data_IF_470866979417
#
_entry.id   IF_470866979417
#
_cell.length_a   1.000
_cell.length_b   1.000
_cell.length_c   1.000
_cell.angle_alpha   90.00
_cell.angle_beta   90.00
_cell.angle_gamma   90.00
#
_symmetry.space_group_name_H-M   'P 1'
#
loop_
_entity.id
_entity.type
_entity.pdbx_description
1 polymer ?
#
# COMPACT_ATOMS: atom_id res chain seq x y z
N UNK A 1 0.89 -17.77 12.50
CA UNK A 1 2.67 -17.52 12.54
C UNK A 1 2.76 -16.93 13.77
N UNK A 2 2.93 -17.50 14.84
CA UNK A 2 3.28 -17.03 15.75
C UNK A 2 5.09 -17.00 16.83
N UNK A 3 5.52 -15.88 15.62
CA UNK A 3 7.18 -15.79 15.43
C UNK A 3 7.45 -14.85 17.18
N UNK A 4 6.41 -14.25 17.54
CA UNK A 4 6.27 -13.02 18.36
C UNK A 4 5.39 -13.01 19.70
N UNK A 5 4.81 -14.32 20.47
CA UNK A 5 3.52 -14.76 21.15
C UNK A 5 4.31 -14.01 22.56
N UNK A 6 3.62 -12.89 22.72
CA UNK A 6 4.06 -12.70 24.25
C UNK A 6 3.56 -13.30 25.63
N UNK A 7 4.58 -13.76 26.37
CA UNK A 7 4.47 -14.81 26.89
C UNK A 7 3.79 -13.71 28.49
N UNK A 8 3.11 -13.06 28.74
CA UNK A 8 3.03 -12.43 29.53
C UNK A 8 2.38 -10.75 29.37
N UNK A 9 1.48 -10.45 30.19
CA UNK A 9 1.06 -8.91 29.76
C UNK A 9 2.01 -7.99 29.71
N UNK A 10 2.82 -7.60 30.39
CA UNK A 10 4.51 -6.79 30.59
C UNK A 10 4.96 -6.61 29.07
N UNK A 11 5.30 -8.07 29.06
CA UNK A 11 6.13 -8.00 27.49
C UNK A 11 5.24 -7.78 26.43
N UNK A 12 4.06 -8.58 26.47
CA UNK A 12 2.92 -7.67 25.33
C UNK A 12 3.13 -6.19 25.57
N UNK A 13 2.54 -5.53 26.29
CA UNK A 13 2.74 -4.10 26.34
C UNK A 13 4.04 -3.65 26.22
N UNK A 14 5.14 -3.70 26.42
CA UNK A 14 6.68 -3.35 25.58
C UNK A 14 6.47 -4.08 23.81
N UNK A 15 5.88 -4.79 23.75
CA UNK A 15 6.06 -5.40 22.07
C UNK A 15 5.14 -4.14 21.60
N UNK A 16 3.80 -4.01 21.99
CA UNK A 16 3.10 -2.64 21.52
C UNK A 16 4.03 -1.10 21.72
N UNK A 17 4.42 -1.16 22.44
CA UNK A 17 4.70 0.30 22.40
C UNK A 17 6.09 0.17 21.74
N UNK A 18 6.94 -0.85 21.09
CA UNK A 18 8.09 -0.87 20.53
C UNK A 18 7.40 -0.83 19.33
N UNK A 19 6.43 -1.32 18.50
CA UNK A 19 5.88 -1.89 17.71
C UNK A 19 5.69 -0.77 16.81
N UNK A 20 4.35 0.43 17.79
CA UNK A 20 4.35 1.28 17.62
C UNK A 20 4.97 2.88 16.88
N UNK A 21 6.44 2.62 17.68
CA UNK A 21 7.35 3.57 17.42
C UNK A 21 8.28 3.08 16.63
N UNK A 22 8.40 1.75 16.15
CA UNK A 22 9.12 1.57 14.87
C UNK A 22 8.45 2.14 13.24
N UNK A 23 6.82 1.76 14.00
CA UNK A 23 5.77 2.13 12.54
C UNK A 23 6.01 3.60 12.24
N UNK A 24 5.31 4.11 13.32
CA UNK A 24 5.78 5.73 13.17
C UNK A 24 6.78 6.44 12.84
N UNK A 25 8.11 5.91 12.97
CA UNK A 25 9.25 6.59 12.49
C UNK A 25 9.59 6.43 10.95
N UNK A 26 9.44 4.59 11.00
CA UNK A 26 9.79 3.96 9.90
C UNK A 26 9.03 4.68 8.17
N UNK A 27 7.44 4.93 9.10
CA UNK A 27 6.86 5.56 7.74
C UNK A 27 6.87 6.97 7.06
N UNK A 28 7.61 7.67 8.12
CA UNK A 28 8.37 8.84 7.53
C UNK A 28 9.79 8.45 6.55
N UNK A 29 10.17 7.24 6.84
CA UNK A 29 11.74 7.18 6.59
C UNK A 29 11.40 6.17 5.35
N UNK A 30 9.97 5.72 5.03
CA UNK A 30 9.42 5.11 3.52
C UNK A 30 8.64 6.66 2.93
N UNK A 31 7.89 7.17 2.98
CA UNK A 31 8.32 8.30 2.45
C UNK A 31 9.51 8.91 1.72
N UNK A 32 10.10 9.56 2.36
CA UNK A 32 11.27 10.06 2.06
C UNK A 32 12.36 8.58 1.19
N UNK A 33 12.43 8.23 1.49
CA UNK A 33 12.90 6.64 0.51
C UNK A 33 11.69 6.48 -0.72
N UNK A 34 10.89 6.47 -0.68
CA UNK A 34 9.75 6.89 -1.66
C UNK A 34 9.97 8.35 -3.01
N UNK A 35 10.35 9.13 -1.88
CA UNK A 35 10.40 10.36 -3.13
C UNK A 35 12.01 10.35 -3.25
N UNK A 36 13.07 10.13 -2.63
CA UNK A 36 14.09 10.19 -3.06
C UNK A 36 14.38 8.82 -4.13
N UNK A 37 13.48 7.64 -4.75
CA UNK A 37 13.93 6.61 -5.11
C UNK A 37 12.55 7.50 -6.70
N UNK A 38 12.04 7.74 -6.39
CA UNK A 38 11.20 8.24 -7.39
C UNK A 38 11.92 9.73 -7.96
N UNK A 39 12.20 10.13 -7.48
CA UNK A 39 14.19 11.75 -8.24
C UNK A 39 14.68 11.13 -8.36
N UNK A 40 15.35 10.21 -7.92
CA UNK A 40 16.56 9.47 -8.25
C UNK A 40 16.37 8.45 -9.65
N UNK A 41 15.23 7.63 -9.85
CA UNK A 41 15.09 6.82 -11.56
C UNK A 41 13.89 7.99 -12.70
N UNK A 42 13.51 9.23 -12.15
CA UNK A 42 12.88 9.74 -12.73
C UNK A 42 11.24 9.31 -12.79
N UNK A 43 10.70 8.92 -11.98
CA UNK A 43 9.20 7.78 -11.73
C UNK A 43 8.72 9.11 -11.06
N UNK A 44 7.46 9.28 -11.30
CA UNK A 44 6.24 9.81 -10.71
C UNK A 44 6.64 9.41 -9.37
N UNK A 45 6.64 10.45 -8.09
CA UNK A 45 6.29 9.93 -6.94
C UNK A 45 5.21 9.24 -6.71
N UNK A 46 3.88 9.74 -7.45
CA UNK A 46 2.65 9.14 -7.20
C UNK A 46 2.71 7.98 -7.59
N UNK A 47 3.56 7.27 -8.70
CA UNK A 47 3.33 5.90 -9.07
C UNK A 47 4.29 5.25 -7.96
N UNK A 48 4.84 5.24 -7.89
CA UNK A 48 5.89 4.91 -6.40
C UNK A 48 5.21 4.69 -4.93
N UNK A 49 4.37 5.69 -4.74
CA UNK A 49 3.19 5.70 -3.49
C UNK A 49 2.25 4.73 -3.74
N UNK A 50 1.75 4.71 -4.88
CA UNK A 50 0.66 3.79 -5.40
C UNK A 50 1.13 2.58 -5.72
N UNK A 51 2.30 2.31 -5.89
CA UNK A 51 2.66 0.61 -6.25
C UNK A 51 2.82 0.35 -4.99
N UNK A 52 3.95 1.00 -4.35
CA UNK A 52 4.45 0.37 -2.84
C UNK A 52 4.22 0.70 -1.57
N UNK A 53 3.61 1.73 -1.70
CA UNK A 53 2.81 1.93 -0.11
C UNK A 53 1.71 1.78 -0.38
N UNK A 54 1.01 1.52 -1.31
CA UNK A 54 -0.53 0.63 -1.39
C UNK A 54 -0.26 -0.80 -1.71
N UNK A 55 1.27 -1.35 -1.54
CA UNK A 55 1.35 -2.47 -1.71
C UNK A 55 1.19 -2.91 -0.11
N UNK A 56 -0.09 -4.10 0.02
CA UNK A 56 0.03 -4.75 1.66
C UNK A 56 0.51 -6.33 1.23
N UNK A 57 1.81 -6.61 1.78
CA UNK A 57 2.07 -7.70 1.82
C UNK A 57 1.23 -8.87 2.55
N UNK A 58 0.89 -8.08 3.59
CA UNK A 58 -0.34 -9.10 4.57
C UNK A 58 -1.22 -9.55 3.61
N UNK A 59 -1.96 -8.90 3.20
CA UNK A 59 -3.14 -9.30 2.54
C UNK A 59 -2.80 -10.20 1.14
N UNK A 60 -1.16 -10.33 0.75
CA UNK A 60 -0.43 -10.92 -0.35
C UNK A 60 -0.10 -12.33 -0.04
N UNK A 61 0.14 -12.38 1.75
CA UNK A 61 0.36 -13.46 2.39
C UNK A 61 -1.05 -14.49 2.55
N UNK A 62 -1.95 -13.72 3.14
CA UNK A 62 -3.29 -14.13 3.42
C UNK A 62 -3.83 -15.06 2.37
N UNK A 63 -4.26 -13.66 1.23
CA UNK A 63 -4.67 -14.50 -0.24
C UNK A 63 -3.63 -15.53 -0.75
N UNK A 64 -2.58 -15.80 -1.07
CA UNK A 64 -1.84 -17.02 -1.11
C UNK A 64 -1.98 -18.61 0.10
N UNK A 65 -1.88 -18.15 1.35
CA UNK A 65 -2.33 -19.43 2.02
C UNK A 65 -3.70 -19.91 2.29
N UNK A 66 -4.11 -18.74 2.48
CA UNK A 66 -5.77 -18.43 2.16
C UNK A 66 -6.13 -19.45 1.38
N UNK A 67 -5.81 -19.58 -0.36
CA UNK A 67 -6.07 -20.37 -1.39
C UNK A 67 -5.48 -21.79 -1.21
N UNK A 68 -3.83 -22.00 -0.41
CA UNK A 68 -3.59 -22.87 -0.67
C UNK A 68 -4.56 -23.67 0.51
N UNK A 69 -4.76 -23.80 1.46
CA UNK A 69 -5.42 -24.68 2.61
C UNK A 69 -7.00 -24.41 2.11
N UNK A 70 -7.80 -23.77 1.01
CA UNK A 70 -9.07 -24.00 0.56
C UNK A 70 -9.99 -22.81 1.29
N UNK A 71 -9.52 -22.22 2.06
CA UNK A 71 -10.09 -20.66 2.58
C UNK A 71 -10.26 -19.60 2.22
N UNK A 72 -10.31 -19.97 0.45
CA UNK A 72 -10.20 -18.60 -0.39
C UNK A 72 -11.36 -17.44 -0.13
N UNK A 73 -12.32 -17.73 0.24
CA UNK A 73 -13.42 -16.86 1.15
C UNK A 73 -12.68 -15.80 2.71
N UNK A 74 -11.90 -16.20 3.11
CA UNK A 74 -11.54 -15.30 4.19
C UNK A 74 -10.44 -14.74 3.58
N UNK A 75 -9.87 -15.02 2.15
CA UNK A 75 -8.63 -14.20 1.29
C UNK A 75 -9.29 -13.09 0.85
N UNK A 76 -10.05 -13.46 0.15
CA UNK A 76 -11.22 -12.23 -0.81
C UNK A 76 -12.07 -11.16 0.23
N UNK A 77 -12.29 -12.02 1.72
CA UNK A 77 -13.10 -10.86 2.31
C UNK A 77 -12.36 -10.46 3.27
N UNK A 78 -10.21 -10.59 3.53
CA UNK A 78 -9.37 -9.37 4.26
C UNK A 78 -9.09 -8.38 2.76
N UNK A 79 -8.58 -9.23 1.79
CA UNK A 79 -8.61 -7.98 0.49
C UNK A 79 -9.62 -7.20 0.51
N UNK A 80 -11.07 -7.22 -0.12
CA UNK A 80 -11.72 -6.23 0.07
C UNK A 80 -12.29 -5.74 1.49
N UNK A 81 -12.74 -6.33 2.69
CA UNK A 81 -12.48 -5.41 3.66
C UNK A 81 -11.28 -4.49 3.93
N UNK A 82 -10.04 -4.66 3.77
CA UNK A 82 -8.92 -3.74 3.90
C UNK A 82 -9.50 -2.46 2.41
N UNK A 83 -9.78 -3.03 1.58
CA UNK A 83 -9.88 -1.82 1.11
C UNK A 83 -11.25 -0.59 1.43
N UNK A 84 -12.14 -1.51 1.71
CA UNK A 84 -13.79 -0.39 2.43
C UNK A 84 -13.10 0.06 3.61
N UNK A 85 -11.95 -0.27 4.33
CA UNK A 85 -11.74 -0.17 5.65
C UNK A 85 -11.04 1.30 4.82
N UNK A 86 -10.25 1.42 4.58
CA UNK A 86 -8.99 2.37 3.64
C UNK A 86 -9.90 3.30 3.29
N UNK A 87 -10.79 3.16 2.14
CA UNK A 87 -11.73 4.30 1.46
C UNK A 87 -12.66 5.03 1.68
N UNK A 88 -13.72 3.88 2.92
CA UNK A 88 -14.99 4.22 3.22
C UNK A 88 -14.53 4.84 4.76
N UNK A 89 -13.87 3.90 6.02
CA UNK A 89 -13.84 4.23 6.87
C UNK A 89 -12.45 5.37 7.12
N UNK A 90 -11.34 5.24 6.53
CA UNK A 90 -10.56 6.21 6.96
C UNK A 90 -10.83 7.41 6.31
N UNK A 91 -11.16 7.57 5.25
CA UNK A 91 -11.13 9.11 4.41
C UNK A 91 -12.47 9.40 5.27
N UNK A 92 -13.19 8.86 5.50
CA UNK A 92 -14.74 9.11 6.07
C UNK A 92 -14.33 9.52 7.21
N UNK A 93 -13.73 9.15 8.62
CA UNK A 93 -13.70 9.57 9.44
C UNK A 93 -12.57 11.03 8.99
N UNK A 94 -11.56 10.74 8.63
CA UNK A 94 -10.38 11.90 8.30
C UNK A 94 -11.51 13.64 7.21
N UNK A 95 -12.16 13.05 6.52
CA UNK A 95 -13.12 14.02 6.53
C UNK A 95 -14.00 14.60 7.59
N UNK A 96 -14.77 14.04 8.32
CA UNK A 96 -15.23 14.56 9.47
C UNK A 96 -14.32 15.55 10.02
N UNK A 97 -13.25 16.03 10.46
CA UNK A 97 -12.54 15.85 11.44
C UNK A 97 -11.65 17.38 10.55
N UNK A 98 -11.48 17.21 9.23
CA UNK A 98 -10.74 18.04 8.26
C UNK A 98 -11.41 17.45 6.59
N UNK A 99 -11.70 19.06 6.20
CA UNK A 99 -12.15 18.60 4.62
C UNK A 99 -11.34 18.59 3.48
N UNK A 100 -11.24 17.60 3.15
CA UNK A 100 -10.29 16.55 2.62
C UNK A 100 -10.36 17.68 0.87
N UNK A 101 -9.57 18.59 0.65
CA UNK A 101 -9.59 19.05 -0.61
C UNK A 101 -8.67 17.95 -2.12
N UNK A 102 -9.15 17.68 -2.96
CA UNK A 102 -8.48 17.04 -3.74
C UNK A 102 -8.45 17.88 -4.88
N UNK A 103 -7.26 18.13 -5.16
CA UNK A 103 -6.60 18.83 -6.65
C UNK A 103 -6.59 17.79 -7.62
N UNK A 104 -7.42 18.72 -8.84
CA UNK A 104 -7.60 18.05 -10.18
C UNK A 104 -6.57 16.32 -10.03
N UNK A 105 -7.76 15.56 -9.57
CA UNK A 105 -7.51 14.03 -9.66
C UNK A 105 -7.56 13.68 -11.40
N UNK A 106 -6.82 13.27 -12.01
CA UNK A 106 -6.89 12.97 -13.61
C UNK A 106 -7.78 11.48 -13.58
N UNK A 107 -9.26 12.15 -14.40
CA UNK A 107 -10.02 11.02 -14.67
C UNK A 107 -9.50 9.67 -14.66
N UNK A 108 -8.38 9.61 -15.54
CA UNK A 108 -7.90 8.30 -16.04
C UNK A 108 -7.50 7.36 -15.15
N UNK A 109 -7.02 8.10 -13.66
CA UNK A 109 -6.29 7.11 -12.49
C UNK A 109 -7.67 7.15 -11.76
N UNK A 110 -8.99 7.79 -11.50
CA UNK A 110 -9.84 7.33 -10.70
C UNK A 110 -10.40 5.79 -11.65
N UNK A 111 -10.30 5.98 -13.20
CA UNK A 111 -11.26 4.66 -13.49
C UNK A 111 -10.24 3.55 -13.43
N UNK A 112 -9.06 3.50 -13.71
CA UNK A 112 -8.35 2.20 -13.20
C UNK A 112 -8.71 1.56 -11.84
N UNK A 113 -8.94 1.75 -11.08
CA UNK A 113 -9.29 0.87 -9.76
C UNK A 113 -10.74 0.83 -9.92
N UNK A 114 -11.61 1.97 -10.09
CA UNK A 114 -13.20 0.93 -11.27
C UNK A 114 -13.16 0.37 -11.94
N UNK A 115 -12.15 0.00 -12.52
CA UNK A 115 -12.15 -0.84 -14.20
C UNK A 115 -11.72 -2.14 -13.31
N UNK A 116 -10.87 -2.50 -12.59
CA UNK A 116 -9.98 -3.36 -11.72
C UNK A 116 -11.49 -4.48 -10.97
N UNK A 117 -11.85 -3.32 -10.10
CA UNK A 117 -13.16 -3.91 -9.41
C UNK A 117 -14.20 -4.38 -10.25
N UNK A 118 -14.63 -3.96 -11.18
CA UNK A 118 -15.86 -4.44 -12.54
C UNK A 118 -15.17 -5.52 -12.69
N UNK A 119 -13.76 -5.68 -13.38
CA UNK A 119 -13.27 -6.75 -13.62
C UNK A 119 -13.51 -8.18 -12.55
N UNK A 120 -13.07 -7.84 -11.06
CA UNK A 120 -12.91 -8.70 -10.32
C UNK A 120 -14.36 -9.02 -10.21
N UNK A 121 -15.48 -8.30 -10.62
CA UNK A 121 -16.89 -8.54 -10.06
C UNK A 121 -17.30 -9.36 -11.41
N UNK A 122 -17.06 -9.10 -12.31
CA UNK A 122 -17.49 -9.71 -14.01
C UNK A 122 -16.89 -11.47 -13.59
N UNK A 123 -15.38 -11.29 -13.19
CA UNK A 123 -14.67 -12.54 -12.91
C UNK A 123 -15.43 -13.76 -11.79
N UNK A 124 -15.62 -13.08 -11.20
CA UNK A 124 -16.34 -13.83 -9.78
C UNK A 124 -17.63 -13.60 -9.61
N UNK A 125 -18.67 -13.57 -10.74
CA UNK A 125 -20.11 -13.51 -10.39
C UNK A 125 -20.86 -15.02 -10.15
N UNK A 126 -20.14 -15.92 -11.31
CA UNK A 126 -20.28 -17.42 -11.27
C UNK A 126 -20.09 -17.61 -9.74
N UNK A 127 -19.42 -17.11 -8.63
CA UNK A 127 -18.98 -17.65 -7.50
C UNK A 127 -17.87 -18.43 -7.13
N UNK A 128 -16.71 -18.51 -8.19
CA UNK A 128 -15.56 -19.04 -8.49
C UNK A 128 -14.84 -17.96 -9.11
N UNK A 129 -13.27 -17.78 -8.24
CA UNK A 129 -12.53 -17.16 -9.24
C UNK A 129 -11.09 -18.58 -9.48
N UNK A 130 -11.73 -18.96 -10.95
CA UNK A 130 -10.54 -19.70 -11.24
C UNK A 130 -8.75 -19.36 -11.25
N UNK A 131 -8.39 -20.51 -11.96
CA UNK A 131 -6.66 -20.07 -12.35
C UNK A 131 -6.79 -19.37 -13.30
N UNK A 132 -7.67 -19.23 -14.53
CA UNK A 132 -7.45 -18.21 -15.62
C UNK A 132 -7.87 -16.69 -15.21
N UNK A 133 -8.81 -16.77 -14.36
CA UNK A 133 -9.51 -14.97 -13.54
C UNK A 133 -8.56 -14.58 -13.00
N UNK A 134 -7.63 -15.99 -12.21
CA UNK A 134 -6.46 -15.25 -11.05
C UNK A 134 -5.16 -14.64 -12.43
N UNK A 135 -5.08 -15.31 -13.37
CA UNK A 135 -4.35 -14.86 -14.58
C UNK A 135 -5.00 -13.33 -15.20
N UNK A 136 -6.24 -13.30 -15.43
CA UNK A 136 -6.36 -11.99 -16.09
C UNK A 136 -6.20 -10.85 -15.18
N UNK A 137 -6.88 -11.03 -14.02
CA UNK A 137 -6.56 -9.69 -12.89
C UNK A 137 -5.31 -9.61 -12.61
N UNK A 138 -4.35 -10.44 -12.68
CA UNK A 138 -2.92 -9.84 -12.96
C UNK A 138 -2.57 -9.58 -13.59
N UNK A 139 -2.74 -9.92 -15.34
CA UNK A 139 -2.72 -9.17 -16.45
C UNK A 139 -3.07 -7.23 -16.09
N UNK A 140 -4.56 -7.72 -15.53
CA UNK A 140 -5.11 -6.11 -16.12
C UNK A 140 -4.23 -5.61 -14.83
N UNK A 141 -3.88 -5.46 -13.64
CA UNK A 141 -2.83 -5.04 -12.78
C UNK A 141 -1.23 -4.65 -13.50
N UNK A 142 -1.08 -5.71 -14.52
CA UNK A 142 0.52 -5.16 -14.92
C UNK A 142 0.01 -4.07 -15.84
N UNK A 143 -0.92 -4.28 -16.86
CA UNK A 143 -1.62 -3.13 -17.76
C UNK A 143 -1.61 -2.07 -17.26
N UNK A 144 -2.19 -2.21 -16.19
CA UNK A 144 -2.68 -0.49 -15.23
C UNK A 144 -1.21 0.12 -14.45
N UNK A 145 -0.58 -0.85 -14.54
CA UNK A 145 0.84 -0.38 -13.74
C UNK A 145 1.85 0.36 -15.34
N UNK A 146 2.06 -0.57 -16.28
CA UNK A 146 2.55 -0.18 -17.27
C UNK A 146 1.86 1.57 -18.08
N UNK A 147 0.32 1.65 -17.75
CA UNK A 147 -0.51 2.53 -18.51
C UNK A 147 -0.15 3.84 -17.32
N UNK A 148 -0.10 3.59 -15.93
CA UNK A 148 0.09 4.64 -14.98
C UNK A 148 1.99 5.09 -14.99
N UNK A 149 2.59 4.05 -15.54
CA UNK A 149 3.86 4.48 -15.99
C UNK A 149 4.07 5.73 -17.27
N UNK A 150 3.12 5.30 -18.16
CA UNK A 150 3.14 5.67 -19.56
C UNK A 150 2.56 7.08 -19.35
N UNK A 151 1.76 7.19 -18.12
CA UNK A 151 0.94 8.19 -18.23
C UNK A 151 2.01 9.67 -17.13
N UNK A 152 2.37 9.00 -16.37
CA UNK A 152 3.47 10.02 -15.51
C UNK A 152 4.75 10.43 -16.44
N UNK A 153 4.95 9.71 -17.80
CA UNK A 153 5.83 10.16 -18.74
C UNK A 153 5.43 11.27 -19.47
N UNK A 154 4.11 11.49 -19.61
CA UNK A 154 3.60 12.50 -20.84
C UNK A 154 3.34 13.56 -19.52
N UNK A 155 3.62 14.01 -18.77
CA UNK A 155 3.13 14.89 -17.50
C UNK A 155 2.32 15.07 -16.74
N UNK A 156 2.01 14.28 -16.38
CA UNK A 156 0.42 14.42 -15.31
C UNK A 156 1.33 13.62 -14.45
N UNK A 157 1.66 15.05 -13.93
CA UNK A 157 2.28 15.05 -12.76
C UNK A 157 0.60 15.31 -11.57
N UNK A 158 0.53 14.12 -10.81
CA UNK A 158 -0.38 14.57 -9.27
C UNK A 158 0.75 15.15 -8.74
N UNK A 159 0.67 16.39 -8.30
CA UNK A 159 1.23 17.01 -7.53
C UNK A 159 1.02 16.25 -5.98
N UNK A 160 2.05 16.10 -5.48
CA UNK A 160 1.70 15.29 -3.82
C UNK A 160 0.88 16.41 -3.02
N UNK A 161 0.32 15.90 -1.98
CA UNK A 161 0.01 16.65 -1.30
C UNK A 161 0.06 16.53 0.32
N UNK A 162 0.27 17.10 1.09
CA UNK A 162 0.22 16.64 2.91
C UNK A 162 1.78 16.47 2.64
N UNK A 163 1.85 15.44 3.74
CA UNK A 163 3.51 15.23 4.07
C UNK A 163 4.38 14.79 3.21
N UNK A 164 3.93 14.05 2.03
CA UNK A 164 4.61 14.02 0.87
C UNK A 164 5.12 15.47 0.15
N UNK A 165 4.61 16.43 0.05
CA UNK A 165 4.50 17.44 -0.36
C UNK A 165 6.20 18.44 0.64
N UNK A 166 5.56 18.01 1.57
CA UNK A 166 6.69 18.73 2.55
C UNK A 166 8.05 17.94 2.42
N UNK A 167 8.05 16.30 2.58
CA UNK A 167 9.17 15.62 2.10
C UNK A 167 9.64 16.41 0.92
N UNK A 168 9.41 16.55 0.22
CA UNK A 168 9.61 16.77 -1.56
C UNK A 168 11.07 18.13 -1.30
N UNK A 169 10.27 18.75 -0.24
CA UNK A 169 11.15 20.17 -0.01
C UNK A 169 12.65 19.94 0.54
N UNK A 170 12.23 19.12 1.63
CA UNK A 170 13.58 18.54 2.55
C UNK A 170 14.13 17.65 2.30
N UNK A 171 14.05 17.07 1.64
CA UNK A 171 15.24 15.56 1.15
C UNK A 171 16.21 15.85 0.16
N UNK A 172 17.26 16.27 1.09
CA UNK A 172 18.26 16.18 -0.04
C UNK A 172 18.40 14.78 -0.62
N UNK A 173 18.67 14.74 -2.06
CA UNK A 173 18.69 13.56 -2.87
C UNK A 173 19.94 12.79 -2.59
N UNK A 174 20.09 11.98 -1.77
CA UNK A 174 21.21 11.22 -1.19
C UNK A 174 21.75 10.24 -1.99
N UNK A 175 21.42 10.10 -3.31
CA UNK A 175 21.72 9.13 -4.23
C UNK A 175 20.64 8.24 -4.57
N UNK A 176 20.13 7.59 -6.02
CA UNK A 176 18.67 7.15 -6.22
C UNK A 176 18.79 5.69 -5.38
N UNK A 177 20.31 4.70 -5.42
CA UNK A 177 20.45 3.78 -4.39
C UNK A 177 20.16 3.64 -2.90
N UNK A 178 20.99 4.59 -2.35
CA UNK A 178 20.80 4.87 -1.27
C UNK A 178 19.32 5.33 -1.02
N UNK A 179 18.93 6.33 -1.38
CA UNK A 179 16.89 6.31 -1.18
C UNK A 179 16.31 5.19 -1.36
N UNK A 180 16.56 3.84 -2.57
CA UNK A 180 15.78 2.86 -2.67
C UNK A 180 16.47 1.68 -1.16
N UNK A 181 17.56 1.88 -1.39
CA UNK A 181 18.08 1.24 -0.08
C UNK A 181 17.13 1.58 1.58
N UNK A 182 16.75 3.02 1.76
CA UNK A 182 15.78 3.46 2.62
C UNK A 182 14.70 2.83 2.97
N UNK A 183 13.72 2.89 1.54
CA UNK A 183 12.85 2.52 1.05
C UNK A 183 12.46 1.22 1.30
N UNK A 184 13.30 0.41 1.06
CA UNK A 184 13.48 -1.31 1.33
C UNK A 184 13.54 -1.48 2.96
N UNK A 185 14.22 -0.61 3.40
CA UNK A 185 14.62 -0.88 4.79
C UNK A 185 13.56 -0.29 5.53
N UNK A 186 13.11 0.59 5.45
CA UNK A 186 11.65 1.27 6.00
C UNK A 186 11.14 0.14 6.34
N UNK A 187 10.64 -0.46 5.17
CA UNK A 187 9.37 -1.18 4.23
C UNK A 187 9.23 -2.36 5.51
N UNK A 188 10.66 -3.22 5.73
CA UNK A 188 10.79 -4.24 6.02
C UNK A 188 11.06 -3.78 7.93
N UNK A 189 10.85 -2.32 8.37
CA UNK A 189 10.97 -2.59 9.40
C UNK A 189 9.62 -1.83 10.26
N UNK A 190 8.62 -1.53 9.02
CA UNK A 190 7.07 -1.25 9.34
C UNK A 190 6.73 -2.79 9.47
N UNK A 191 7.09 -3.78 8.52
CA UNK A 191 6.33 -5.10 8.72
C UNK A 191 6.54 -6.00 10.07
N UNK A 192 7.92 -5.49 10.49
CA UNK A 192 8.50 -6.19 11.75
C UNK A 192 7.97 -5.69 13.20
N UNK A 193 7.68 -4.19 12.95
CA UNK A 193 6.80 -2.92 13.63
C UNK A 193 5.33 -3.63 13.81
N UNK A 194 4.69 -3.78 12.73
CA UNK A 194 3.36 -4.40 12.75
C UNK A 194 3.10 -5.94 13.29
N UNK A 195 3.86 -6.57 12.97
CA UNK A 195 4.09 -8.24 13.86
C UNK A 195 3.97 -7.65 14.98
N UNK A 196 5.41 -7.06 15.40
CA UNK A 196 5.59 -6.21 17.22
C UNK A 196 3.64 -6.02 17.75
N UNK A 197 3.13 -4.95 16.92
CA UNK A 197 1.73 -4.26 17.58
C UNK A 197 0.89 -5.60 17.75
N UNK A 198 0.53 -6.70 16.80
CA UNK A 198 -0.10 -7.53 16.61
C UNK A 198 0.11 -8.70 18.02
N UNK A 199 1.38 -8.94 18.15
CA UNK A 199 1.81 -9.56 19.46
C UNK A 199 1.75 -9.31 20.83
N UNK A 200 1.23 -7.81 20.88
CA UNK A 200 1.63 -7.14 21.88
C UNK A 200 -0.06 -7.05 22.44
#
# INVERSE_FOLDING_TARGET
MEIFAAPNPLIAAVFFVVGLGLVIYFAEKLVEGAVGTSRGFGISTFLISALFIGFDPENLVIGAVGSLEGVAGIALGSVIGAAMVAVAFALGITALFAPLRFSQVPKQIILIPNLAVLLLWVLGFDGELSRSDGALLFLGFCLSVIYLILLSKKGLDIRPTGEVAETLEHVKISGKWKSLGLFVLALAFIIIGSELLVAG
#
